data_IF_167420959708
#
_entry.id   IF_167420959708
#
_cell.length_a   1.000
_cell.length_b   1.000
_cell.length_c   1.000
_cell.angle_alpha   90.00
_cell.angle_beta   90.00
_cell.angle_gamma   90.00
#
_symmetry.space_group_name_H-M   'P 1'
#
loop_
_entity.id
_entity.type
_entity.pdbx_description
1 polymer ?
#
# COMPACT_ATOMS: atom_id res chain seq x y z
N UNK A 1 2.78 -6.42 -5.68
CA UNK A 1 3.14 -4.88 -6.16
C UNK A 1 4.41 -4.45 -6.62
N UNK A 2 5.03 -3.71 -8.10
CA UNK A 2 6.08 -3.19 -8.06
C UNK A 2 6.77 -1.96 -7.99
N UNK A 3 7.89 -1.88 -6.74
CA UNK A 3 8.13 -0.38 -6.96
C UNK A 3 8.29 0.56 -7.63
N UNK A 4 9.04 0.28 -8.97
CA UNK A 4 9.27 1.20 -10.33
C UNK A 4 7.66 2.13 -10.26
N UNK A 5 6.91 1.12 -10.60
CA UNK A 5 5.57 1.90 -11.29
C UNK A 5 5.14 2.76 -10.29
N UNK A 6 4.89 2.33 -8.73
CA UNK A 6 4.60 2.82 -7.45
C UNK A 6 5.61 4.66 -7.64
N UNK A 7 6.43 4.41 -8.26
CA UNK A 7 7.13 5.97 -7.76
C UNK A 7 6.83 6.85 -8.83
N UNK A 8 6.07 6.55 -10.13
CA UNK A 8 5.47 7.10 -11.50
C UNK A 8 3.91 7.75 -11.14
N UNK A 9 3.38 6.94 -10.11
CA UNK A 9 1.92 7.22 -9.69
C UNK A 9 2.11 8.66 -8.82
N UNK A 10 0.96 9.32 -9.18
CA UNK A 10 0.89 10.46 -7.85
C UNK A 10 0.63 10.42 -6.57
N UNK A 11 1.06 11.07 -5.48
CA UNK A 11 0.25 10.85 -4.15
C UNK A 11 -0.76 10.84 -3.89
N UNK A 12 -1.73 11.03 -4.86
CA UNK A 12 -3.16 11.29 -4.56
C UNK A 12 -3.96 9.89 -4.95
N UNK A 13 -3.30 9.07 -6.25
CA UNK A 13 -3.08 7.97 -6.63
C UNK A 13 -3.06 6.84 -5.73
N UNK A 14 -1.77 6.96 -5.18
CA UNK A 14 -0.69 6.06 -4.27
C UNK A 14 -1.97 5.95 -2.83
N UNK A 15 -2.52 7.44 -1.93
CA UNK A 15 -3.38 6.98 -1.40
C UNK A 15 -4.54 6.60 -1.56
N UNK A 16 -5.05 6.69 -2.62
CA UNK A 16 -6.35 5.95 -2.70
C UNK A 16 -6.19 4.91 -3.03
N UNK A 17 -4.92 3.93 -3.56
CA UNK A 17 -4.36 2.90 -3.70
C UNK A 17 -4.42 2.05 -2.97
N UNK A 18 -3.97 2.71 -1.67
CA UNK A 18 -3.88 2.57 -0.05
C UNK A 18 -4.79 1.86 0.68
N UNK A 19 -5.94 2.85 0.18
CA UNK A 19 -7.79 2.81 1.14
C UNK A 19 -8.00 1.72 0.22
N UNK A 20 -7.87 1.65 -0.46
CA UNK A 20 -8.33 0.51 -1.42
C UNK A 20 -7.62 -0.58 -1.21
N UNK A 21 -6.69 -0.92 -1.18
CA UNK A 21 -6.00 -2.06 -0.58
C UNK A 21 -6.13 -2.76 1.23
N UNK A 22 -6.23 -1.64 1.80
CA UNK A 22 -6.64 -1.53 3.52
C UNK A 22 -8.09 -2.21 3.19
N UNK A 23 -8.90 -1.87 2.42
CA UNK A 23 -10.42 -2.26 2.11
C UNK A 23 -10.51 -3.76 1.89
N UNK A 24 -9.74 -4.24 1.36
CA UNK A 24 -9.00 -5.68 0.27
C UNK A 24 -8.73 -6.26 2.13
N UNK A 25 -7.64 -5.67 2.50
CA UNK A 25 -7.23 -6.89 3.55
C UNK A 25 -8.36 -7.01 4.54
N UNK A 26 -9.27 -6.16 4.94
CA UNK A 26 -10.29 -5.98 5.54
C UNK A 26 -11.35 -7.59 5.51
N UNK A 27 -11.63 -7.01 3.90
CA UNK A 27 -12.11 -8.25 3.53
C UNK A 27 -11.78 -9.43 3.41
N UNK A 28 -10.40 -9.96 2.81
CA UNK A 28 -9.84 -11.13 3.00
C UNK A 28 -9.39 -11.50 4.82
N UNK A 29 -9.59 -10.80 5.72
CA UNK A 29 -9.35 -11.16 6.97
C UNK A 29 -10.60 -11.75 7.88
N UNK A 30 -11.62 -10.93 7.28
CA UNK A 30 -13.29 -11.84 7.05
C UNK A 30 -13.27 -12.45 6.82
N UNK A 31 -13.07 -12.94 5.48
CA UNK A 31 -13.59 -14.23 4.62
C UNK A 31 -12.35 -15.36 4.85
N UNK A 32 -10.86 -15.11 5.82
CA UNK A 32 -10.24 -16.12 6.07
C UNK A 32 -10.76 -16.72 7.38
N UNK A 33 -11.72 -15.36 7.91
CA UNK A 33 -11.67 -16.11 9.76
C UNK A 33 -13.26 -16.47 9.22
N UNK A 34 -13.93 -16.69 8.13
CA UNK A 34 -15.43 -17.23 7.80
C UNK A 34 -15.08 -18.80 7.26
N UNK A 35 -13.79 -18.74 7.13
CA UNK A 35 -13.03 -19.97 6.60
C UNK A 35 -13.59 -20.38 4.92
N UNK A 36 -14.32 -18.57 4.02
CA UNK A 36 -14.69 -18.38 2.57
C UNK A 36 -13.05 -18.94 1.88
N UNK A 37 -12.11 -18.24 2.70
CA UNK A 37 -10.86 -17.68 1.94
C UNK A 37 -9.52 -18.84 2.24
N UNK A 38 -9.48 -19.94 1.50
CA UNK A 38 -8.17 -20.89 1.44
C UNK A 38 -6.73 -20.20 0.97
N UNK A 39 -6.63 -18.96 0.84
CA UNK A 39 -5.65 -18.31 0.66
C UNK A 39 -5.12 -17.69 2.04
N UNK A 40 -4.86 -18.15 3.01
CA UNK A 40 -4.28 -17.34 3.89
C UNK A 40 -2.80 -16.24 4.13
N UNK A 41 -2.11 -16.47 2.84
CA UNK A 41 -0.77 -16.24 2.76
C UNK A 41 -1.69 -14.44 1.90
N UNK A 42 -2.68 -14.66 1.18
CA UNK A 42 -3.38 -13.67 0.74
C UNK A 42 -3.48 -12.34 1.46
N UNK A 43 -3.91 -11.92 2.70
CA UNK A 43 -3.51 -10.97 3.50
C UNK A 43 -2.19 -10.60 3.96
N UNK A 44 -1.11 -11.19 3.68
CA UNK A 44 -0.05 -10.76 4.12
C UNK A 44 0.72 -10.33 3.00
N UNK A 45 0.76 -10.84 2.01
CA UNK A 45 0.79 -10.37 0.19
C UNK A 45 0.48 -8.78 0.49
N UNK A 46 -0.75 -8.83 0.78
CA UNK A 46 -1.57 -7.32 0.46
C UNK A 46 -0.89 -6.34 1.52
N UNK A 47 -0.80 -6.30 2.81
CA UNK A 47 -0.24 -6.11 3.80
C UNK A 47 1.32 -5.49 3.33
N UNK A 48 2.40 -6.29 2.57
CA UNK A 48 3.86 -5.95 2.28
C UNK A 48 3.15 -4.89 0.97
N UNK A 49 2.13 -4.79 0.10
CA UNK A 49 2.23 -3.98 -1.20
C UNK A 49 1.69 -2.56 -0.30
N UNK A 50 0.98 -2.44 0.67
CA UNK A 50 0.63 -1.54 1.43
C UNK A 50 1.80 -0.93 2.07
N UNK A 51 2.71 -1.39 2.75
CA UNK A 51 4.30 -1.15 2.99
C UNK A 51 4.68 0.02 2.16
N UNK A 52 5.31 -1.17 1.08
CA UNK A 52 5.77 -0.19 -0.07
C UNK A 52 5.12 1.13 -0.61
N UNK A 53 3.81 1.12 -0.80
CA UNK A 53 3.08 2.38 -1.09
C UNK A 53 3.51 3.01 0.19
N UNK A 54 3.37 2.77 1.43
CA UNK A 54 4.04 4.04 2.44
C UNK A 54 4.97 4.51 2.33
N UNK A 55 5.89 3.06 1.92
CA UNK A 55 7.87 3.89 1.70
C UNK A 55 7.73 4.82 0.82
N UNK A 56 6.78 4.87 -0.49
CA UNK A 56 7.36 5.53 -1.85
C UNK A 56 6.78 7.08 -1.01
N UNK A 57 5.74 7.01 -0.54
CA UNK A 57 4.88 8.32 0.07
C UNK A 57 6.25 9.29 0.90
N UNK A 58 6.84 8.13 1.66
CA UNK A 58 7.45 8.51 2.50
C UNK A 58 8.93 9.17 1.85
N UNK A 59 9.49 8.49 0.92
CA UNK A 59 10.66 9.00 0.29
C UNK A 59 9.95 10.72 -0.38
N UNK A 60 8.80 10.80 -1.32
CA UNK A 60 8.16 11.62 -1.85
C UNK A 60 8.24 12.75 -0.90
N UNK A 61 8.15 12.62 0.69
CA UNK A 61 8.08 13.34 1.48
C UNK A 61 9.05 14.08 1.74
N UNK A 62 10.18 13.29 2.08
CA UNK A 62 11.62 13.59 2.75
C UNK A 62 12.45 13.97 1.44
N UNK A 63 12.24 14.00 -0.10
CA UNK A 63 12.68 14.10 -1.01
C UNK A 63 11.90 15.65 -0.92
N UNK A 64 10.91 16.03 -1.13
CA UNK A 64 10.57 18.05 -0.52
C UNK A 64 10.39 18.41 -0.02
N UNK A 65 10.78 17.69 1.14
CA UNK A 65 11.40 18.58 2.46
C UNK A 65 12.85 19.10 2.50
N UNK A 66 13.37 18.24 1.81
CA UNK A 66 14.88 18.41 1.26
C UNK A 66 15.45 19.83 0.57
N UNK A 67 14.42 20.07 -0.05
CA UNK A 67 14.05 21.18 -1.52
C UNK A 67 13.95 22.56 -0.33
N UNK A 68 13.64 22.33 0.21
CA UNK A 68 13.29 23.36 1.52
C UNK A 68 14.22 24.34 2.02
N UNK A 69 15.20 23.37 2.56
CA UNK A 69 16.31 23.36 3.27
C UNK A 69 17.46 24.25 2.44
N UNK A 70 17.85 24.94 1.36
CA UNK A 70 18.80 25.09 0.62
C UNK A 70 18.31 26.90 0.39
#
# INVERSE_FOLDING_TARGET
>A
MNAKELRQKSEQELSDTKKNLEKEIREVSLNTLQGKEKNVKKAGLLRRDVAKILTVINEKKILSSEKVGE
#
